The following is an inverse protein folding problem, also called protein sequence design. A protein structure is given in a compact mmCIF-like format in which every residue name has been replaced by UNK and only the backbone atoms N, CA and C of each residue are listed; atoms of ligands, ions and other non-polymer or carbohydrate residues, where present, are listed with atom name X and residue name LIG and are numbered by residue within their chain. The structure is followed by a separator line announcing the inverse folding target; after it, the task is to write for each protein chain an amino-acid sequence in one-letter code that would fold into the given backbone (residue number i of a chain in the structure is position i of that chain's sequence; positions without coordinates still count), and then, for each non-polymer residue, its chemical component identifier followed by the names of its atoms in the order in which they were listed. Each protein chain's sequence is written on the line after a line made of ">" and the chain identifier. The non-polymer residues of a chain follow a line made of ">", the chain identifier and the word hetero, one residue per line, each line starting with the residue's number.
data_IF_060314808362
#
_entry.id   IF_060314808362
#
_cell.length_a   1.000
_cell.length_b   1.000
_cell.length_c   1.000
_cell.angle_alpha   90.00
_cell.angle_beta   90.00
_cell.angle_gamma   90.00
#
_symmetry.space_group_name_H-M   'P 1'
#
loop_
_entity.id
_entity.type
_entity.pdbx_description
1 polymer ?
#
# COMPACT_ATOMS: atom_id res chain seq x y z
N UNK A 1 8.13 1.60 -21.77
CA UNK A 1 8.42 1.86 -20.34
C UNK A 1 8.31 3.01 -19.34
N UNK A 2 9.04 4.17 -19.82
CA UNK A 2 8.94 5.91 -19.28
C UNK A 2 7.80 6.21 -19.69
N UNK A 3 7.39 6.02 -20.91
CA UNK A 3 5.78 6.84 -21.58
C UNK A 3 4.58 6.26 -21.00
N UNK A 4 4.55 4.95 -20.61
CA UNK A 4 3.76 4.88 -19.58
C UNK A 4 3.69 5.01 -18.46
N UNK A 5 4.85 4.89 -17.78
CA UNK A 5 4.68 5.37 -16.59
C UNK A 5 4.45 7.01 -15.95
N UNK A 6 5.02 7.95 -16.94
CA UNK A 6 4.82 9.30 -17.06
C UNK A 6 3.00 9.45 -17.07
N UNK A 7 2.62 8.91 -17.81
CA UNK A 7 1.24 8.52 -18.38
C UNK A 7 0.29 8.24 -16.75
N UNK A 8 0.45 6.99 -16.39
CA UNK A 8 0.09 6.63 -15.43
C UNK A 8 0.17 7.31 -13.75
N UNK A 9 1.60 7.84 -13.81
CA UNK A 9 1.88 9.08 -12.73
C UNK A 9 1.32 10.01 -12.92
N UNK A 10 0.56 10.30 -14.32
CA UNK A 10 -0.26 11.78 -14.00
C UNK A 10 -1.85 11.18 -13.84
N UNK A 11 -1.99 10.08 -13.61
CA UNK A 11 -3.54 9.77 -13.46
C UNK A 11 -3.12 9.19 -12.20
N UNK A 12 -2.51 9.30 -11.36
CA UNK A 12 -2.72 9.04 -9.91
C UNK A 12 -3.60 10.02 -9.15
N UNK A 13 -4.26 9.01 -8.37
CA UNK A 13 -5.30 10.16 -7.34
C UNK A 13 -4.96 10.51 -5.51
N UNK A 14 -4.02 9.78 -5.55
CA UNK A 14 -3.76 9.23 -4.22
C UNK A 14 -3.19 10.74 -3.39
N UNK A 15 -2.50 11.78 -4.19
CA UNK A 15 -2.18 12.55 -3.45
C UNK A 15 -0.47 12.53 -3.49
N UNK A 16 0.16 11.47 -3.37
CA UNK A 16 1.16 11.70 -3.53
C UNK A 16 1.81 11.32 -4.75
N UNK A 17 2.95 11.33 -4.67
CA UNK A 17 4.46 11.39 -6.35
C UNK A 17 4.71 10.16 -6.04
N UNK A 18 4.50 9.37 -7.02
CA UNK A 18 4.84 7.86 -7.00
C UNK A 18 6.27 7.63 -7.64
N UNK A 19 7.69 8.22 -6.90
CA UNK A 19 8.85 8.66 -6.79
C UNK A 19 9.47 7.54 -7.99
N UNK A 20 9.22 6.15 -7.84
CA UNK A 20 9.71 4.79 -8.59
C UNK A 20 9.38 5.25 -9.96
N UNK A 21 8.02 5.74 -10.30
CA UNK A 21 8.01 5.82 -11.86
C UNK A 21 8.05 7.34 -12.47
N UNK A 22 8.71 7.81 -11.78
CA UNK A 22 9.47 9.13 -12.30
C UNK A 22 10.81 8.74 -12.98
N UNK A 23 11.66 7.84 -12.62
CA UNK A 23 12.31 7.01 -12.76
C UNK A 23 13.74 7.93 -12.15
N UNK A 24 14.03 8.76 -11.55
CA UNK A 24 15.17 9.77 -11.14
C UNK A 24 16.46 8.91 -10.85
N UNK A 25 15.95 7.63 -11.08
CA UNK A 25 17.58 6.84 -9.86
C UNK A 25 17.75 5.53 -11.19
N UNK A 26 16.72 6.10 -12.05
CA UNK A 26 17.39 5.07 -13.45
C UNK A 26 16.89 3.50 -13.14
N UNK A 27 16.35 3.09 -12.28
CA UNK A 27 15.61 1.50 -11.82
C UNK A 27 14.88 0.49 -12.42
N UNK A 28 13.70 1.70 -13.06
CA UNK A 28 12.56 1.54 -13.12
C UNK A 28 12.16 0.58 -14.37
N UNK A 29 13.34 0.55 -15.40
CA UNK A 29 13.40 -0.97 -16.47
C UNK A 29 13.76 -2.17 -15.89
N UNK A 30 14.61 -1.93 -15.09
CA UNK A 30 14.85 -3.24 -14.12
C UNK A 30 14.27 -3.82 -13.64
N UNK A 31 13.59 -3.16 -12.78
CA UNK A 31 12.58 -3.77 -11.57
C UNK A 31 11.35 -4.16 -12.64
N UNK A 32 10.92 -3.40 -13.63
CA UNK A 32 9.86 -3.92 -14.46
C UNK A 32 10.01 -5.12 -15.19
N UNK A 33 11.46 -5.35 -15.34
CA UNK A 33 11.74 -6.57 -15.95
C UNK A 33 11.99 -7.45 -15.18
N UNK A 34 13.00 -7.61 -14.03
CA UNK A 34 12.94 -8.76 -12.84
C UNK A 34 11.60 -9.02 -12.44
N UNK A 35 11.03 -8.26 -12.34
CA UNK A 35 9.05 -8.34 -11.85
C UNK A 35 8.91 -9.22 -12.62
N UNK A 36 8.62 -9.00 -13.77
CA UNK A 36 7.74 -9.16 -15.28
C UNK A 36 8.31 -11.04 -15.36
N UNK A 37 9.67 -11.04 -15.23
CA UNK A 37 10.55 -12.67 -15.41
C UNK A 37 10.55 -13.67 -14.27
N UNK A 38 10.57 -12.82 -12.87
CA UNK A 38 9.83 -13.52 -11.59
C UNK A 38 8.70 -14.27 -11.99
N UNK A 39 7.46 -13.39 -12.22
CA UNK A 39 6.14 -13.82 -12.59
C UNK A 39 6.33 -15.15 -13.29
N UNK A 40 6.81 -15.20 -14.43
CA UNK A 40 7.37 -16.16 -15.63
C UNK A 40 6.86 -15.40 -16.91
N UNK A 41 6.72 -14.26 -16.67
CA UNK A 41 6.60 -13.60 -18.37
C UNK A 41 7.65 -13.67 -19.66
N UNK A 42 7.52 -14.28 -20.44
CA UNK A 42 8.49 -14.63 -21.13
C UNK A 42 8.76 -13.15 -22.11
N UNK A 43 10.07 -12.93 -22.11
CA UNK A 43 10.45 -11.63 -22.86
C UNK A 43 10.26 -12.17 -24.65
N UNK A 44 9.51 -10.68 -25.34
CA UNK A 44 9.10 -11.05 -26.28
C UNK A 44 10.42 -11.11 -27.40
N UNK A 45 10.08 -12.02 -28.47
CA UNK A 45 11.42 -11.80 -29.37
C UNK A 45 11.83 -11.36 -30.24
N UNK A 46 11.09 -9.99 -30.47
CA UNK A 46 11.63 -8.85 -31.12
C UNK A 46 10.55 -7.86 -30.38
N UNK A 47 10.92 -6.30 -30.25
CA UNK A 47 9.78 -5.42 -30.42
C UNK A 47 8.93 -5.24 -31.07
N UNK A 48 7.40 -5.13 -30.25
CA UNK A 48 6.55 -5.34 -31.18
C UNK A 48 5.84 -4.03 -31.98
N UNK A 49 6.03 -4.20 -33.66
CA UNK A 49 5.86 -2.93 -34.40
C UNK A 49 4.54 -2.42 -34.23
N UNK A 50 3.26 -2.45 -33.53
CA UNK A 50 2.61 -2.07 -33.15
C UNK A 50 3.00 -0.83 -31.95
N UNK A 51 4.26 -0.85 -31.33
CA UNK A 51 4.46 -0.15 -30.44
C UNK A 51 5.40 0.54 -30.80
N UNK A 52 6.42 0.57 -32.31
CA UNK A 52 7.68 1.03 -32.68
C UNK A 52 7.50 2.68 -33.48
N UNK A 53 6.64 3.16 -32.32
CA UNK A 53 5.90 4.90 -32.76
C UNK A 53 7.32 5.65 -31.91
N UNK A 54 6.94 7.05 -32.78
CA UNK A 54 7.67 7.99 -32.36
C UNK A 54 6.52 8.64 -31.15
N UNK A 55 7.07 8.65 -29.77
CA UNK A 55 6.35 8.97 -28.31
C UNK A 55 6.58 10.62 -28.32
N UNK A 56 7.47 11.35 -29.18
CA UNK A 56 7.75 12.70 -28.87
C UNK A 56 7.09 13.32 -29.73
N UNK A 57 6.42 13.09 -30.71
CA UNK A 57 5.64 14.26 -31.85
C UNK A 57 3.90 13.54 -31.88
N UNK A 58 3.13 12.93 -31.12
CA UNK A 58 2.46 12.63 -30.98
C UNK A 58 1.09 13.36 -30.57
N UNK A 59 0.37 13.81 -31.65
CA UNK A 59 -0.71 14.91 -31.19
C UNK A 59 -1.57 14.27 -30.41
N UNK A 60 -2.69 15.16 -30.19
CA UNK A 60 -3.94 14.55 -29.05
C UNK A 60 -4.62 13.15 -30.02
N UNK A 61 -5.09 13.41 -31.11
CA UNK A 61 -5.45 12.21 -31.49
C UNK A 61 -5.06 10.84 -31.94
N UNK A 62 -3.56 11.38 -32.32
CA UNK A 62 -2.79 10.00 -31.99
C UNK A 62 -2.33 9.70 -30.93
N UNK A 63 -2.62 10.04 -29.81
CA UNK A 63 -2.60 9.96 -28.17
C UNK A 63 -3.46 9.06 -28.06
N UNK A 64 -4.39 8.88 -28.37
CA UNK A 64 -5.29 7.85 -28.32
C UNK A 64 -5.23 6.38 -29.26
N UNK A 65 -5.28 6.64 -30.46
CA UNK A 65 -4.74 5.39 -30.90
C UNK A 65 -3.71 4.50 -30.76
N UNK A 66 -2.57 5.70 -30.12
CA UNK A 66 -1.47 4.97 -29.44
C UNK A 66 -1.62 4.36 -27.52
N UNK A 67 -2.62 4.63 -26.94
CA UNK A 67 -3.04 4.35 -25.82
C UNK A 67 -3.62 2.64 -26.07
N UNK A 68 -4.46 2.53 -27.24
CA UNK A 68 -5.25 1.49 -27.61
C UNK A 68 -4.67 0.41 -28.70
N UNK A 69 -2.90 0.84 -28.62
CA UNK A 69 -2.14 -0.06 -29.07
C UNK A 69 -1.30 -0.65 -28.05
N UNK A 70 -1.41 0.37 -26.55
CA UNK A 70 -0.56 -0.20 -25.76
C UNK A 70 -1.42 -1.10 -24.79
N UNK A 71 -2.60 -0.75 -24.51
CA UNK A 71 -4.07 -1.60 -23.55
C UNK A 71 -3.76 -2.62 -24.58
N UNK A 72 -3.68 -3.15 -25.74
CA UNK A 72 -4.30 -4.43 -26.80
C UNK A 72 -2.63 -5.21 -26.83
N UNK A 73 -1.53 -4.76 -26.53
CA UNK A 73 -0.21 -6.02 -26.35
C UNK A 73 -0.45 -6.32 -25.09
N UNK A 74 -0.16 -7.77 -25.37
CA UNK A 74 0.07 -8.41 -23.58
C UNK A 74 1.05 -7.88 -22.86
N UNK A 75 2.29 -7.90 -23.16
CA UNK A 75 3.44 -6.94 -22.22
C UNK A 75 2.46 -5.61 -21.47
N UNK A 76 2.17 -4.95 -22.45
CA UNK A 76 2.16 -3.12 -22.30
C UNK A 76 1.20 -3.46 -21.68
N UNK A 77 0.09 -3.91 -21.46
CA UNK A 77 -1.01 -4.16 -20.82
C UNK A 77 -0.83 -4.30 -19.55
N UNK A 78 -0.09 -5.47 -19.53
CA UNK A 78 0.72 -5.68 -18.08
C UNK A 78 1.06 -4.78 -17.29
N UNK A 79 2.31 -4.22 -17.64
CA UNK A 79 3.23 -3.16 -17.49
C UNK A 79 2.03 -2.36 -16.99
N UNK A 80 1.21 -1.66 -17.58
CA UNK A 80 0.64 -0.47 -17.51
C UNK A 80 -0.41 -1.09 -16.10
N UNK A 81 -0.83 -1.68 -15.90
CA UNK A 81 -1.81 -2.61 -14.54
C UNK A 81 -1.23 -2.62 -13.34
N UNK A 82 0.38 -2.84 -14.01
CA UNK A 82 1.51 -2.93 -12.90
C UNK A 82 1.65 -1.41 -11.94
N UNK A 83 2.17 -0.36 -13.13
CA UNK A 83 2.28 0.68 -13.00
C UNK A 83 1.03 1.34 -12.18
N UNK A 84 -0.01 1.08 -12.63
CA UNK A 84 -1.49 1.46 -12.00
C UNK A 84 -1.19 1.49 -10.33
N UNK A 85 -1.28 -0.19 -10.41
CA UNK A 85 -1.09 -0.46 -8.53
C UNK A 85 -0.22 -0.09 -8.08
N UNK A 86 1.23 -0.20 -8.65
CA UNK A 86 2.17 1.05 -7.91
C UNK A 86 1.80 2.28 -7.85
N UNK A 87 0.93 3.18 -8.18
CA UNK A 87 0.42 4.23 -7.60
C UNK A 87 -0.29 4.14 -5.76
N UNK A 88 -1.45 3.25 -6.29
CA UNK A 88 -1.88 3.27 -4.93
C UNK A 88 -0.93 2.57 -4.04
N UNK A 89 -0.47 1.49 -3.92
CA UNK A 89 0.70 0.91 -2.84
C UNK A 89 1.48 2.02 -2.85
N UNK A 90 1.93 2.45 -3.83
CA UNK A 90 3.21 3.94 -3.30
C UNK A 90 2.56 4.84 -2.57
N UNK A 91 0.97 5.38 -2.88
CA UNK A 91 0.52 6.32 -2.11
C UNK A 91 0.25 5.69 -0.29
N UNK A 92 -0.15 4.43 -0.55
CA UNK A 92 -0.22 3.63 0.92
C UNK A 92 0.61 3.99 1.76
N UNK A 93 1.93 3.20 0.82
CA UNK A 93 3.25 3.62 1.38
C UNK A 93 3.45 4.53 2.04
N UNK A 94 3.88 6.05 1.23
CA UNK A 94 3.75 7.01 1.13
C UNK A 94 3.21 7.76 2.58
N UNK A 95 2.03 7.38 3.08
CA UNK A 95 0.75 8.13 3.99
C UNK A 95 1.09 7.32 5.35
N UNK A 96 1.34 6.29 5.07
CA UNK A 96 1.83 5.53 6.57
C UNK A 96 2.76 4.66 6.94
N UNK A 97 3.65 4.42 5.97
CA UNK A 97 4.86 3.63 6.16
C UNK A 97 6.11 4.13 5.68
N UNK A 98 6.26 5.12 5.14
CA UNK A 98 7.34 5.76 5.06
C UNK A 98 8.16 6.25 6.59
N UNK A 99 7.14 6.82 7.05
CA UNK A 99 7.38 7.84 8.17
C UNK A 99 8.11 6.96 9.21
N UNK A 100 7.25 5.88 9.19
CA UNK A 100 8.01 4.61 10.42
C UNK A 100 9.33 4.25 9.97
N UNK A 101 9.51 3.84 8.31
CA UNK A 101 10.68 3.41 7.84
C UNK A 101 11.96 4.86 8.16
N UNK A 102 11.16 6.10 7.97
CA UNK A 102 12.43 7.13 8.36
C UNK A 102 12.61 7.35 9.90
N UNK A 103 12.25 6.91 10.71
CA UNK A 103 11.99 7.48 12.30
C UNK A 103 13.52 6.56 12.52
N UNK A 104 14.51 7.60 12.95
CA UNK A 104 15.59 7.40 13.41
C UNK A 104 15.35 5.95 14.63
N UNK A 105 14.69 6.51 15.55
CA UNK A 105 14.20 5.83 16.51
C UNK A 105 14.05 4.34 16.45
N UNK A 106 13.48 3.99 15.70
CA UNK A 106 13.31 2.02 15.00
C UNK A 106 14.09 1.13 14.35
N UNK A 107 15.74 2.25 14.16
CA UNK A 107 16.58 1.32 13.59
C UNK A 107 16.33 0.46 12.34
N UNK A 108 15.67 0.81 11.44
CA UNK A 108 14.75 -0.11 10.43
C UNK A 108 15.96 -0.44 9.68
N UNK A 109 16.63 0.49 9.43
CA UNK A 109 17.95 -0.16 8.36
C UNK A 109 18.78 -1.60 8.89
N UNK A 110 19.15 -1.46 9.82
CA UNK A 110 19.21 -2.68 10.94
C UNK A 110 18.65 -3.66 10.56
N UNK A 111 17.26 -3.31 9.70
CA UNK A 111 16.01 -4.84 9.86
C UNK A 111 15.70 -4.96 8.22
N UNK A 112 15.54 -6.02 8.11
CA UNK A 112 14.77 -7.23 6.85
C UNK A 112 13.30 -5.61 6.70
N UNK A 113 12.79 -5.07 7.57
CA UNK A 113 11.66 -3.88 6.77
C UNK A 113 12.44 -2.77 5.98
N UNK A 114 13.73 -2.79 5.74
CA UNK A 114 14.39 -1.97 5.08
C UNK A 114 13.81 -2.46 3.37
N UNK A 115 13.60 -3.51 3.09
CA UNK A 115 13.06 -4.05 1.72
C UNK A 115 11.81 -3.85 1.39
N UNK A 116 11.09 -2.88 2.49
CA UNK A 116 9.28 -3.05 1.93
C UNK A 116 9.53 -1.50 0.72
N UNK A 117 10.26 -0.48 1.23
CA UNK A 117 10.65 0.40 0.08
C UNK A 117 10.98 -0.25 -1.54
N UNK A 118 11.99 -0.88 -0.89
CA UNK A 118 12.88 -1.56 -2.20
C UNK A 118 12.22 -2.38 -3.11
N UNK A 119 10.64 -3.48 -2.66
CA UNK A 119 10.15 -4.22 -3.09
C UNK A 119 8.51 -3.90 -3.94
N UNK A 120 8.22 -2.70 -3.60
CA UNK A 120 6.79 -1.73 -3.85
C UNK A 120 6.60 -1.98 -5.32
N UNK A 121 7.64 -2.34 -6.39
CA UNK A 121 7.03 -2.86 -7.55
C UNK A 121 6.56 -4.01 -8.05
N UNK A 122 7.27 -5.18 -6.83
CA UNK A 122 6.83 -6.79 -6.42
C UNK A 122 5.29 -6.90 -5.76
N UNK A 123 5.29 -5.81 -5.24
CA UNK A 123 3.85 -5.94 -4.49
C UNK A 123 2.86 -5.60 -5.49
N UNK A 124 2.80 -4.13 -5.87
CA UNK A 124 1.97 -3.83 -7.02
C UNK A 124 1.49 -4.98 -8.21
N UNK A 125 2.60 -5.59 -8.63
CA UNK A 125 2.51 -6.61 -9.24
C UNK A 125 1.80 -7.89 -8.37
N UNK A 126 1.58 -8.11 -7.43
CA UNK A 126 0.50 -8.89 -6.41
C UNK A 126 -1.16 -8.30 -6.71
N UNK A 127 -0.77 -7.35 -6.78
CA UNK A 127 -2.74 -6.46 -6.69
C UNK A 127 -3.15 -6.92 -8.09
N UNK A 128 -2.76 -7.42 -8.80
CA UNK A 128 -3.21 -7.29 -10.34
C UNK A 128 -3.54 -8.87 -10.97
N UNK A 129 -4.70 -9.03 -11.92
CA UNK A 129 -5.26 -10.08 -12.06
C UNK A 129 -4.94 -10.71 -13.29
N UNK A 130 -4.12 -11.76 -13.27
CA UNK A 130 -2.94 -12.45 -14.54
C UNK A 130 -3.05 -13.77 -14.72
N UNK A 131 -3.97 -14.14 -16.34
CA UNK A 131 -3.98 -15.35 -16.05
C UNK A 131 -2.75 -16.66 -16.41
N UNK A 132 -2.97 -17.77 -15.54
CA UNK A 132 -1.46 -18.93 -15.63
C UNK A 132 -1.08 -19.13 -17.03
N UNK A 133 -1.91 -18.99 -17.98
CA UNK A 133 -0.85 -19.40 -19.40
C UNK A 133 -0.11 -18.05 -19.82
N UNK A 134 -0.39 -16.68 -19.62
CA UNK A 134 0.30 -15.84 -19.45
C UNK A 134 1.64 -15.42 -18.20
N UNK A 135 1.47 -16.25 -16.85
CA UNK A 135 2.25 -15.85 -16.18
C UNK A 135 2.43 -17.15 -15.72
N UNK A 136 3.08 -18.22 -16.19
CA UNK A 136 3.13 -19.68 -14.89
C UNK A 136 3.70 -19.44 -13.56
N UNK A 137 4.60 -18.44 -13.49
CA UNK A 137 4.89 -18.67 -11.59
C UNK A 137 4.31 -17.60 -10.88
N UNK A 138 3.02 -16.96 -11.43
CA UNK A 138 2.35 -15.65 -10.73
C UNK A 138 1.77 -16.23 -9.41
N UNK A 139 1.26 -16.96 -9.43
CA UNK A 139 1.15 -17.44 -7.96
C UNK A 139 1.87 -17.67 -6.98
N UNK A 140 3.09 -18.74 -7.63
CA UNK A 140 4.47 -18.15 -6.18
C UNK A 140 4.91 -17.36 -6.06
N UNK A 141 4.98 -16.44 -7.14
CA UNK A 141 5.79 -15.26 -7.07
C UNK A 141 4.79 -14.61 -5.90
N UNK A 142 3.25 -13.85 -6.22
CA UNK A 142 2.68 -13.41 -5.26
C UNK A 142 2.37 -14.25 -3.82
N UNK A 143 2.29 -15.26 -3.58
CA UNK A 143 3.13 -16.46 -2.24
C UNK A 143 4.09 -16.02 -1.63
N UNK A 144 5.18 -15.81 -2.72
CA UNK A 144 6.30 -15.27 -1.87
C UNK A 144 6.42 -13.66 -1.61
N UNK A 145 6.30 -13.12 -2.68
CA UNK A 145 5.94 -11.51 -2.25
C UNK A 145 5.05 -11.14 -1.07
N UNK A 146 4.14 -11.67 -1.17
CA UNK A 146 2.95 -11.43 0.48
C UNK A 146 3.49 -12.17 1.31
N UNK A 147 3.88 -12.84 1.35
CA UNK A 147 4.95 -13.87 2.73
C UNK A 147 6.06 -12.72 3.32
N UNK A 148 6.88 -12.31 2.46
CA UNK A 148 7.93 -11.42 2.89
C UNK A 148 7.23 -9.96 3.16
N UNK A 149 6.14 -9.26 2.70
CA UNK A 149 5.55 -8.24 3.32
C UNK A 149 5.05 -8.39 4.41
N UNK A 150 4.20 -9.50 5.01
CA UNK A 150 3.87 -10.18 5.88
C UNK A 150 4.75 -9.68 7.08
N UNK A 151 5.77 -10.59 6.01
CA UNK A 151 6.68 -10.67 7.80
C UNK A 151 7.48 -8.80 7.96
N UNK A 152 8.05 -8.35 6.65
CA UNK A 152 8.40 -7.07 7.02
C UNK A 152 7.44 -5.92 7.87
N UNK A 153 6.33 -6.24 7.20
CA UNK A 153 5.36 -4.85 8.18
C UNK A 153 4.73 -5.91 9.47
N UNK A 154 4.98 -6.87 9.19
CA UNK A 154 4.87 -7.58 11.75
C UNK A 154 5.89 -6.71 12.06
N UNK A 155 6.97 -6.96 11.33
CA UNK A 155 8.12 -6.57 12.28
C UNK A 155 8.37 -4.80 12.60
N UNK A 156 8.15 -4.13 11.20
CA UNK A 156 7.86 -2.82 11.81
C UNK A 156 6.71 -2.55 12.06
N UNK A 157 5.28 -3.15 12.66
CA UNK A 157 4.66 -2.80 13.81
C UNK A 157 4.86 -3.35 14.80
N UNK A 158 5.82 -3.88 14.68
CA UNK A 158 5.93 -4.74 16.88
C UNK A 158 7.37 -3.23 17.05
N UNK A 159 7.96 -2.90 16.33
CA UNK A 159 8.86 -1.96 16.27
C UNK A 159 8.09 -0.82 16.94
N UNK A 160 7.52 -0.33 15.68
CA UNK A 160 6.59 1.12 16.24
C UNK A 160 6.17 0.73 17.35
N UNK A 161 5.23 -0.25 17.61
CA UNK A 161 4.23 -0.13 18.68
C UNK A 161 5.35 -0.41 20.72
N UNK A 162 6.82 -1.02 20.27
CA UNK A 162 7.65 -1.22 21.17
C UNK A 162 8.39 0.80 21.89
N UNK A 163 8.19 1.03 20.60
CA UNK A 163 8.73 2.16 20.47
C UNK A 163 7.43 3.31 21.28
N UNK A 164 6.23 2.97 21.01
CA UNK A 164 5.28 3.67 21.69
C UNK A 164 4.55 4.92 20.23
N UNK A 165 4.93 4.74 19.17
CA UNK A 165 4.98 5.11 18.02
C UNK A 165 2.87 4.68 17.91
N UNK A 166 2.40 5.35 17.69
CA UNK A 166 1.00 5.24 17.48
C UNK A 166 0.88 5.16 15.89
N UNK A 167 -0.03 3.74 15.21
CA UNK A 167 0.05 3.42 14.15
C UNK A 167 -1.17 4.61 13.73
N UNK A 168 -1.52 5.13 12.43
CA UNK A 168 -2.65 5.32 11.85
C UNK A 168 -3.32 4.81 10.91
N UNK A 169 -2.95 3.54 10.48
CA UNK A 169 -3.03 2.56 9.40
C UNK A 169 -2.99 1.62 9.97
N UNK A 170 -3.83 0.03 9.50
CA UNK A 170 -3.05 -1.46 9.72
C UNK A 170 -2.38 -2.14 8.45
N UNK A 171 -1.14 -1.60 9.05
CA UNK A 171 0.48 -1.75 7.99
C UNK A 171 -0.41 -3.17 7.02
N UNK A 172 -0.85 -3.97 7.29
CA UNK A 172 -0.83 -5.22 6.67
C UNK A 172 -2.30 -5.12 5.50
N UNK A 173 -2.66 -4.07 5.93
CA UNK A 173 -3.57 -3.97 4.95
C UNK A 173 -3.55 -3.45 3.27
N UNK A 174 -1.71 -3.04 3.16
CA UNK A 174 -0.86 -2.92 1.91
C UNK A 174 -0.37 -4.12 1.34
N UNK A 175 -1.00 -5.67 2.09
CA UNK A 175 -0.62 -6.94 1.48
C UNK A 175 -1.87 -7.01 0.57
N UNK A 176 -3.30 -7.40 2.14
CA UNK A 176 -4.58 -8.11 1.88
C UNK A 176 -5.57 -7.10 1.02
N UNK A 177 -5.38 -5.67 1.41
CA UNK A 177 -6.74 -4.52 0.43
C UNK A 177 -6.21 -4.92 -1.30
N UNK A 178 -6.96 -4.34 -2.04
CA UNK A 178 -6.88 -3.80 -2.85
C UNK A 178 -6.49 -2.86 -3.39
N UNK A 179 -5.74 -3.16 -4.74
CA UNK A 179 -5.18 -1.11 -5.34
C UNK A 179 -5.99 -0.17 -4.83
N UNK A 180 -7.28 -0.26 -5.07
CA UNK A 180 -8.13 0.88 -5.09
C UNK A 180 -8.27 1.20 -3.52
N UNK A 181 -8.69 -0.03 -2.80
CA UNK A 181 -8.80 0.18 -1.47
C UNK A 181 -7.46 0.94 -0.49
N UNK A 182 -6.53 0.75 -1.11
CA UNK A 182 -4.79 1.76 -1.07
C UNK A 182 -4.77 2.98 -1.40
N UNK A 183 -5.49 3.14 -2.90
CA UNK A 183 -5.75 4.44 -2.84
C UNK A 183 -6.35 5.03 -2.63
N UNK A 184 -7.71 4.76 -1.98
CA UNK A 184 -8.98 5.50 -1.25
C UNK A 184 -8.46 6.36 0.30
N UNK A 185 -7.19 4.84 0.73
CA UNK A 185 -6.90 5.29 2.26
C UNK A 185 -5.84 6.03 2.12
N UNK A 186 -4.74 6.36 0.78
CA UNK A 186 -4.14 7.47 0.72
C UNK A 186 -4.21 8.64 0.88
N UNK A 187 -5.72 8.88 -0.23
CA UNK A 187 -5.71 9.92 -0.26
C UNK A 187 -6.51 10.41 0.79
N UNK A 188 -7.48 9.77 1.48
CA UNK A 188 -8.40 10.51 2.54
C UNK A 188 -6.99 11.07 3.74
N UNK A 189 -5.39 10.47 3.77
CA UNK A 189 -4.43 10.90 4.15
C UNK A 189 -3.87 12.29 3.47
N UNK A 190 -3.85 12.18 2.30
CA UNK A 190 -3.24 13.38 2.20
C UNK A 190 -4.57 14.50 1.89
N UNK A 191 -6.10 14.39 1.83
CA UNK A 191 -6.47 15.33 2.21
C UNK A 191 -7.14 15.65 4.11
N UNK A 192 -6.12 14.96 4.58
CA UNK A 192 -6.26 15.16 6.20
C UNK A 192 -7.19 14.60 7.16
N UNK A 193 -8.24 13.89 6.02
CA UNK A 193 -9.24 13.40 7.04
C UNK A 193 -9.17 12.18 8.25
N UNK A 194 -7.89 11.82 8.36
CA UNK A 194 -7.39 10.36 9.01
C UNK A 194 -6.11 11.22 9.71
N UNK A 195 -5.91 12.13 9.75
CA UNK A 195 -4.53 13.19 10.84
C UNK A 195 -4.72 12.93 12.15
N UNK A 196 -6.24 11.96 12.91
CA UNK A 196 -6.34 11.90 14.22
C UNK A 196 -7.12 10.49 14.46
N UNK A 197 -7.09 9.59 13.56
CA UNK A 197 -7.17 8.41 13.70
C UNK A 197 -6.05 7.55 13.94
N UNK A 198 -6.20 6.91 15.58
CA UNK A 198 -5.75 6.14 16.05
C UNK A 198 -6.32 4.68 15.06
N UNK A 199 -5.99 3.36 14.61
CA UNK A 199 -6.75 2.59 14.39
C UNK A 199 -6.64 1.64 15.30
N UNK A 200 -8.35 1.25 15.44
CA UNK A 200 -8.68 0.55 16.93
C UNK A 200 -8.19 -0.80 16.81
N UNK A 201 -8.49 -1.36 16.09
CA UNK A 201 -8.03 -2.44 15.74
C UNK A 201 -6.30 -3.26 15.99
N UNK A 202 -5.68 -2.29 16.10
CA UNK A 202 -4.24 -2.21 15.97
C UNK A 202 -4.13 -2.52 17.61
N UNK A 203 -5.10 -1.35 18.54
CA UNK A 203 -5.04 -1.46 19.71
C UNK A 203 -6.02 -2.12 20.81
N UNK A 204 -6.56 -3.19 19.83
CA UNK A 204 -7.81 -4.13 20.87
C UNK A 204 -7.54 -4.81 21.90
N UNK A 205 -6.21 -5.02 21.49
CA UNK A 205 -5.82 -5.66 23.02
C UNK A 205 -5.62 -4.88 24.19
N UNK A 206 -5.08 -3.95 24.22
CA UNK A 206 -5.23 -2.32 25.02
C UNK A 206 -6.37 -2.08 25.40
N UNK A 207 -6.68 -2.08 24.73
CA UNK A 207 -7.82 -1.76 25.25
C UNK A 207 -8.93 -2.58 25.38
N UNK A 208 -9.41 -3.73 25.33
CA UNK A 208 -9.38 -4.71 26.24
C UNK A 208 -9.29 -4.87 27.52
N UNK A 209 -7.49 -4.54 27.53
CA UNK A 209 -6.98 -4.73 28.53
C UNK A 209 -7.23 -3.53 29.56
N UNK A 210 -7.42 -2.78 29.13
CA UNK A 210 -8.10 -1.38 29.57
C UNK A 210 -9.44 -1.17 30.50
N UNK A 211 -10.40 -1.89 29.63
CA UNK A 211 -11.45 -2.28 29.98
C UNK A 211 -11.40 -3.21 31.40
N UNK A 212 -10.78 -4.27 30.85
CA UNK A 212 -10.60 -5.24 32.13
C UNK A 212 -10.19 -4.77 33.42
N UNK A 213 -9.35 -3.80 33.79
CA UNK A 213 -8.73 -3.05 34.67
C UNK A 213 -10.06 -2.05 35.21
N UNK A 214 -10.55 -1.21 34.72
CA UNK A 214 -12.11 -0.78 34.97
C UNK A 214 -12.69 -1.48 35.66
N UNK A 215 -13.25 -2.36 35.01
CA UNK A 215 -14.59 -2.98 35.59
C UNK A 215 -13.95 -3.61 37.10
N UNK A 216 -12.28 -3.74 37.16
CA UNK A 216 -11.92 -4.25 38.78
C UNK A 216 -11.72 -3.00 39.65
N UNK A 217 -11.46 -2.19 39.05
CA UNK A 217 -11.00 -0.58 40.10
C UNK A 217 -12.16 -0.26 40.32
N UNK A 218 -12.97 0.07 39.23
CA UNK A 218 -14.37 0.74 38.94
C UNK A 218 -15.26 0.47 40.24
N UNK A 219 -15.65 -0.53 41.29
CA UNK A 219 -16.63 -0.75 41.95
C UNK A 219 -15.94 -0.77 43.39
N UNK A 220 -14.76 -1.03 43.04
CA UNK A 220 -14.12 -0.79 44.31
C UNK A 220 -13.99 1.02 44.98
N UNK A 221 -13.60 1.83 43.65
CA UNK A 221 -14.40 3.34 43.87
C UNK A 221 -15.28 3.27 43.78
N UNK A 222 -16.38 3.04 43.83
CA UNK A 222 -17.27 2.99 44.29
C UNK A 222 -18.02 3.08 45.46
N UNK A 223 -17.87 1.59 45.45
CA UNK A 223 -17.90 1.37 47.38
C UNK A 223 -17.25 2.49 48.17
N UNK A 224 -16.05 2.73 47.78
CA UNK A 224 -14.91 3.60 48.67
C UNK A 224 -15.97 4.72 49.05
N UNK A 225 -16.67 5.13 47.47
CA UNK A 225 -17.37 6.63 47.51
C UNK A 225 -18.95 6.30 48.00
N UNK A 226 -19.02 5.47 48.23
CA UNK A 226 -20.49 4.88 48.91
C UNK A 226 -21.99 5.82 47.35
N UNK A 227 -21.40 5.63 46.56
CA UNK A 227 -22.00 5.56 45.07
C UNK A 227 -23.02 4.63 45.28
N UNK A 228 -24.12 4.18 45.46
CA UNK A 228 -25.06 3.12 45.49
C UNK A 228 -26.11 2.83 44.16
N UNK A 229 -25.65 3.89 43.86
CA UNK A 229 -27.06 4.56 42.45
C UNK A 229 -26.59 4.76 41.20
N UNK A 230 -25.23 4.37 40.65
CA UNK A 230 -25.09 4.50 39.51
C UNK A 230 -25.57 3.69 38.22
N UNK A 231 -26.27 3.93 37.24
CA UNK A 231 -26.96 3.72 36.23
C UNK A 231 -26.12 4.63 35.30
N UNK A 232 -25.99 3.75 34.31
CA UNK A 232 -25.59 3.80 33.00
C UNK A 232 -26.26 4.62 32.04
N UNK A 233 -25.99 5.70 31.91
CA UNK A 233 -27.23 6.29 30.70
C UNK A 233 -26.82 5.90 29.05
N UNK A 234 -27.39 4.84 28.89
CA UNK A 234 -26.36 4.84 27.38
C UNK A 234 -26.88 5.56 26.23
N UNK A 235 -27.92 6.99 26.93
CA UNK A 235 -27.99 8.04 25.65
C UNK A 235 -26.67 8.93 25.24
N UNK A 236 -26.03 8.67 26.37
CA UNK A 236 -24.66 9.06 26.13
C UNK A 236 -23.60 8.88 25.98
N UNK A 237 -23.43 7.49 24.86
CA UNK A 237 -22.64 6.82 24.51
C UNK A 237 -22.10 7.16 22.84
N UNK A 238 -23.50 7.55 22.66
CA UNK A 238 -23.57 7.86 20.92
C UNK A 238 -23.26 9.42 20.78
N UNK A 239 -22.23 9.72 20.02
CA UNK A 239 -21.77 10.64 19.92
C UNK A 239 -22.53 11.06 18.23
N UNK A 240 -23.55 12.24 17.89
CA UNK A 240 -24.03 12.35 16.71
C UNK A 240 -25.59 11.84 17.03
N UNK A 241 -26.68 12.99 16.59
CA UNK A 241 -27.58 12.70 15.66
C UNK A 241 -27.52 13.05 14.20
#
# INVERSE_FOLDING_TARGET
>A
MHFIADRVHDRAETGYVTTPLLDEEGFLCEETIDTLEKMGLSAPKSFPVELDINYENTDDEETEDLWDSISNNPHSSIIEKIYNSLNDVYGFYAAYVDELIQDEGLDIYSTDAINIMYSLMSLAACKIEIDSATAPNFRQFRYEVEKDYENWLSQLKLLAFRAGIPLRAELLQMVYDSADDLSVAAEAESLDLNKSRIHPDIYMNEILTGMRIIHQVLPVIMEKLEITDFELDESALHIGR
#
